data_IF_860265058710
#
_entry.id   IF_860265058710
#
_cell.length_a   1.000
_cell.length_b   1.000
_cell.length_c   1.000
_cell.angle_alpha   90.00
_cell.angle_beta   90.00
_cell.angle_gamma   90.00
#
_symmetry.space_group_name_H-M   'P 1'
#
loop_
_entity.id
_entity.type
_entity.pdbx_description
1 polymer ?
#
# COMPACT_ATOMS: atom_id res chain seq x y z
N UNK A 1 25.17 33.23 -6.63
CA UNK A 1 25.58 34.45 -5.90
C UNK A 1 26.80 34.04 -4.91
N UNK A 2 26.15 33.22 -4.23
CA UNK A 2 27.35 32.65 -2.79
C UNK A 2 28.53 32.12 -3.48
N UNK A 3 28.28 31.61 -4.55
CA UNK A 3 29.82 31.27 -5.45
C UNK A 3 30.82 32.56 -5.45
N UNK A 4 30.05 33.53 -5.38
CA UNK A 4 30.71 34.54 -6.45
C UNK A 4 31.11 35.34 -5.33
N UNK A 5 30.69 35.47 -4.25
CA UNK A 5 30.97 36.57 -3.00
C UNK A 5 32.07 36.03 -2.27
N UNK A 6 32.32 34.39 -2.22
CA UNK A 6 33.32 33.43 -1.84
C UNK A 6 34.26 33.86 -2.97
N UNK A 7 34.62 34.26 -4.27
CA UNK A 7 35.28 34.22 -5.01
C UNK A 7 35.81 35.62 -4.81
N UNK A 8 35.06 36.98 -4.57
CA UNK A 8 35.04 37.91 -4.34
C UNK A 8 35.67 38.45 -3.19
N UNK A 9 35.43 38.14 -2.25
CA UNK A 9 36.02 38.37 -0.88
C UNK A 9 37.56 38.50 -0.85
N UNK A 10 38.00 39.10 0.02
CA UNK A 10 39.37 39.59 0.14
C UNK A 10 40.48 39.34 -0.86
N UNK A 11 39.85 39.39 -2.16
CA UNK A 11 40.88 39.85 -3.55
C UNK A 11 40.96 41.13 -3.54
N UNK A 12 41.90 41.13 -4.41
CA UNK A 12 42.29 42.94 -4.48
C UNK A 12 41.57 43.38 -5.73
N UNK A 13 40.77 44.51 -5.56
CA UNK A 13 40.05 44.91 -6.75
C UNK A 13 40.85 46.13 -7.41
N UNK A 14 40.73 45.93 -8.73
CA UNK A 14 41.88 46.78 -9.97
C UNK A 14 40.46 48.32 -10.35
N UNK A 15 39.24 47.83 -9.95
CA UNK A 15 38.26 48.94 -9.99
C UNK A 15 36.49 48.76 -9.52
N UNK A 16 35.82 48.87 -9.53
CA UNK A 16 34.23 48.40 -9.50
C UNK A 16 33.00 49.89 -9.32
N UNK A 17 31.98 49.37 -9.08
CA UNK A 17 30.77 50.00 -8.95
C UNK A 17 30.65 50.36 -7.17
N UNK A 18 30.44 51.98 -6.92
CA UNK A 18 30.58 52.90 -5.94
C UNK A 18 31.89 53.30 -5.39
N UNK A 19 32.85 53.55 -6.87
CA UNK A 19 34.22 54.23 -6.34
C UNK A 19 35.25 53.51 -5.97
N UNK A 20 35.20 51.92 -6.01
CA UNK A 20 36.43 51.00 -5.60
C UNK A 20 37.54 51.52 -5.66
N UNK A 21 38.29 52.02 -5.00
CA UNK A 21 39.68 52.15 -5.08
C UNK A 21 40.35 51.55 -5.98
N UNK A 22 41.34 51.48 -6.71
CA UNK A 22 42.74 50.17 -7.43
C UNK A 22 43.69 50.19 -6.15
N UNK A 23 43.64 48.62 -5.82
CA UNK A 23 44.43 48.14 -4.72
C UNK A 23 43.41 47.95 -3.41
N UNK A 24 41.81 48.05 -3.00
CA UNK A 24 40.94 47.83 -2.50
C UNK A 24 40.50 46.60 -1.74
N UNK A 25 40.73 45.86 -0.94
CA UNK A 25 40.57 44.47 -0.59
C UNK A 25 39.00 44.58 -0.60
N UNK A 26 38.23 43.50 -1.16
CA UNK A 26 36.83 43.39 -1.33
C UNK A 26 36.30 42.74 0.11
N UNK A 27 35.30 43.78 0.92
CA UNK A 27 34.69 42.95 2.11
C UNK A 27 33.30 42.81 1.77
N UNK A 28 32.84 41.84 2.99
CA UNK A 28 31.86 41.09 3.01
C UNK A 28 30.26 42.47 3.01
N UNK A 29 30.62 43.01 3.68
CA UNK A 29 29.78 44.33 3.94
C UNK A 29 30.02 45.57 2.31
N UNK A 30 30.98 45.49 1.92
CA UNK A 30 30.87 46.05 0.94
C UNK A 30 29.90 45.64 -0.62
N UNK A 31 30.10 44.29 -0.44
CA UNK A 31 29.14 43.39 -1.10
C UNK A 31 28.23 43.41 -0.95
N UNK A 32 27.54 43.48 0.68
CA UNK A 32 26.02 43.35 0.94
C UNK A 32 25.42 44.73 -0.03
N UNK A 33 26.20 46.07 0.33
CA UNK A 33 25.86 46.96 0.52
C UNK A 33 25.44 47.93 -1.48
N UNK A 34 25.80 46.38 -2.13
CA UNK A 34 25.71 46.57 -3.87
C UNK A 34 24.90 45.21 -4.26
N UNK A 35 23.97 45.90 -5.27
CA UNK A 35 23.26 44.76 -6.36
C UNK A 35 23.63 44.01 -6.87
N UNK A 36 23.57 42.80 -6.36
CA UNK A 36 24.33 41.17 -6.59
C UNK A 36 24.72 41.23 -8.14
N UNK A 37 23.83 41.88 -8.71
CA UNK A 37 24.35 41.93 -10.35
C UNK A 37 25.37 42.75 -10.57
N UNK A 38 25.22 44.32 -10.37
CA UNK A 38 26.58 44.48 -10.11
C UNK A 38 27.86 44.18 -10.11
N UNK A 39 27.93 42.81 -9.00
CA UNK A 39 29.06 42.66 -8.26
C UNK A 39 29.96 41.63 -9.67
N UNK A 40 29.01 41.45 -10.63
CA UNK A 40 30.00 40.83 -12.14
C UNK A 40 30.59 42.11 -12.40
N UNK A 41 30.50 43.39 -12.11
CA UNK A 41 31.11 45.03 -12.87
C UNK A 41 32.39 44.91 -12.22
N UNK A 42 32.56 44.17 -10.97
CA UNK A 42 33.79 44.21 -10.13
C UNK A 42 35.13 44.13 -11.18
N UNK A 43 36.14 44.82 -11.26
CA UNK A 43 37.39 44.48 -12.00
C UNK A 43 38.59 43.97 -10.76
N UNK A 44 39.07 42.63 -10.99
CA UNK A 44 39.69 42.10 -10.19
C UNK A 44 41.32 42.18 -10.94
N UNK A 45 42.49 42.24 -10.05
CA UNK A 45 43.79 42.21 -9.97
C UNK A 45 44.26 40.89 -10.65
N UNK A 46 43.83 39.81 -10.27
CA UNK A 46 44.11 38.14 -10.78
C UNK A 46 43.36 38.23 -11.50
N UNK A 47 44.44 37.54 -13.18
CA UNK A 47 43.39 37.04 -14.69
C UNK A 47 42.88 35.87 -14.30
N UNK A 48 42.90 34.82 -13.23
CA UNK A 48 42.44 33.82 -12.93
C UNK A 48 40.72 34.06 -12.47
N UNK A 49 41.25 35.06 -11.58
CA UNK A 49 39.56 35.19 -11.07
C UNK A 49 38.56 36.27 -11.81
N UNK A 50 39.54 36.88 -12.93
CA UNK A 50 38.64 37.31 -13.71
C UNK A 50 37.95 36.39 -15.14
N UNK A 51 39.00 35.60 -15.02
CA UNK A 51 38.07 34.53 -16.21
C UNK A 51 36.69 33.97 -15.25
N UNK A 52 37.40 33.90 -14.18
CA UNK A 52 36.75 32.66 -13.44
C UNK A 52 34.82 33.56 -13.38
N UNK A 53 34.94 34.75 -13.10
CA UNK A 53 33.68 35.57 -13.24
C UNK A 53 32.92 36.18 -14.21
N UNK A 54 33.80 36.00 -15.23
CA UNK A 54 33.53 36.28 -16.37
C UNK A 54 32.59 34.92 -17.56
N UNK A 55 33.11 33.59 -16.44
CA UNK A 55 32.64 32.54 -17.01
C UNK A 55 31.22 32.06 -16.31
N UNK A 56 31.34 32.95 -15.29
CA UNK A 56 30.25 32.31 -13.95
C UNK A 56 29.12 33.61 -14.85
N UNK A 57 29.27 34.82 -15.16
CA UNK A 57 28.48 35.95 -15.81
C UNK A 57 27.70 35.20 -17.12
N UNK A 58 28.76 34.67 -17.92
CA UNK A 58 28.06 34.03 -19.15
C UNK A 58 26.95 32.68 -18.98
N UNK A 59 27.33 31.54 -17.88
CA UNK A 59 26.88 30.69 -17.46
C UNK A 59 25.73 31.52 -16.77
N UNK A 60 25.55 32.53 -15.92
CA UNK A 60 24.47 33.11 -15.87
C UNK A 60 23.70 33.62 -16.84
N UNK A 61 23.83 34.35 -18.45
CA UNK A 61 23.28 34.46 -18.92
C UNK A 61 22.67 33.37 -20.10
N UNK A 62 23.08 32.25 -20.05
CA UNK A 62 22.49 31.07 -20.72
C UNK A 62 21.49 30.43 -20.10
N UNK A 63 21.76 29.97 -18.68
CA UNK A 63 21.17 29.46 -17.37
C UNK A 63 19.91 30.86 -17.76
N UNK A 64 19.39 31.68 -17.98
CA UNK A 64 18.57 32.63 -17.96
C UNK A 64 17.68 32.41 -19.16
N UNK A 65 18.40 32.44 -20.31
CA UNK A 65 18.19 32.56 -21.49
C UNK A 65 17.22 30.95 -21.62
N UNK A 66 17.85 29.83 -21.12
CA UNK A 66 17.13 28.24 -20.88
C UNK A 66 16.26 28.53 -19.79
N UNK A 67 16.14 29.67 -18.73
CA UNK A 67 14.85 29.44 -17.87
C UNK A 67 13.69 30.59 -18.96
N UNK A 68 14.08 31.49 -19.54
CA UNK A 68 12.49 32.30 -20.28
C UNK A 68 12.39 31.31 -21.50
N UNK A 69 13.46 30.52 -21.91
CA UNK A 69 12.81 29.45 -23.25
C UNK A 69 12.05 28.76 -22.51
N UNK A 70 12.58 27.96 -21.60
CA UNK A 70 11.34 26.91 -20.53
C UNK A 70 9.93 27.64 -20.33
N UNK A 71 10.23 29.06 -19.59
CA UNK A 71 8.91 29.68 -19.25
C UNK A 71 7.96 30.04 -20.60
N UNK A 72 8.35 30.24 -21.37
CA UNK A 72 7.29 30.30 -22.47
C UNK A 72 6.64 29.21 -23.47
N UNK A 73 7.78 28.84 -22.90
CA UNK A 73 7.34 26.97 -23.04
C UNK A 73 5.74 26.60 -22.40
N UNK A 74 5.96 27.02 -21.44
CA UNK A 74 4.81 26.05 -19.89
C UNK A 74 3.93 27.04 -20.38
N UNK A 75 4.03 28.80 -20.34
CA UNK A 75 2.92 29.51 -20.84
C UNK A 75 2.32 29.10 -21.76
N UNK A 76 2.83 28.97 -23.04
CA UNK A 76 2.36 28.57 -24.10
C UNK A 76 1.58 27.09 -24.22
N UNK A 77 1.78 26.46 -23.15
CA UNK A 77 1.18 25.04 -22.89
C UNK A 77 -0.02 25.41 -22.24
N UNK A 78 0.18 26.23 -21.38
CA UNK A 78 -1.14 26.62 -20.41
C UNK A 78 -2.55 27.71 -21.34
N UNK A 79 -1.84 28.30 -22.17
CA UNK A 79 -2.46 29.13 -22.64
C UNK A 79 -3.22 28.74 -24.01
N UNK A 80 -2.87 27.49 -24.56
CA UNK A 80 -2.98 26.55 -25.69
C UNK A 80 -4.48 26.02 -25.35
N UNK A 81 -5.29 26.25 -26.17
CA UNK A 81 -6.71 25.13 -25.64
C UNK A 81 -5.89 23.77 -25.95
N UNK A 82 -7.15 23.21 -24.70
CA UNK A 82 -6.79 21.41 -24.99
C UNK A 82 -7.51 21.08 -26.01
N UNK A 83 -6.90 20.14 -26.84
CA UNK A 83 -7.59 19.38 -27.82
C UNK A 83 -8.92 17.96 -27.10
N UNK A 84 -9.94 18.74 -27.44
CA UNK A 84 -11.55 17.85 -26.64
C UNK A 84 -11.96 17.48 -28.02
N UNK A 85 -12.64 16.32 -27.95
CA UNK A 85 -13.17 15.17 -28.88
C UNK A 85 -14.23 15.98 -29.97
N UNK A 86 -14.88 15.80 -30.93
CA UNK A 86 -15.57 16.57 -31.40
C UNK A 86 -16.58 16.20 -31.06
N UNK A 87 -17.79 17.58 -30.77
CA UNK A 87 -18.77 17.92 -30.02
C UNK A 87 -18.57 18.24 -28.81
N UNK A 88 -17.58 18.02 -27.97
CA UNK A 88 -16.94 18.71 -26.87
C UNK A 88 -17.02 20.03 -26.56
N UNK A 89 -17.15 21.28 -26.08
CA UNK A 89 -16.64 22.16 -26.03
C UNK A 89 -15.82 22.51 -24.95
N UNK A 90 -16.37 21.71 -23.40
CA UNK A 90 -15.50 22.10 -22.66
C UNK A 90 -15.41 20.78 -21.49
N UNK A 91 -14.38 20.10 -21.11
CA UNK A 91 -14.25 19.03 -20.36
C UNK A 91 -13.84 19.68 -18.69
N UNK A 92 -14.32 19.30 -17.87
CA UNK A 92 -14.27 19.54 -16.57
C UNK A 92 -13.87 17.91 -15.84
N UNK A 93 -12.71 17.84 -14.83
CA UNK A 93 -12.26 16.89 -14.40
C UNK A 93 -12.25 17.26 -12.77
N UNK A 94 -12.70 16.49 -12.31
CA UNK A 94 -12.77 16.55 -10.67
C UNK A 94 -11.43 15.31 -9.81
N UNK A 95 -11.20 15.42 -9.34
CA UNK A 95 -10.77 14.62 -8.31
C UNK A 95 -10.93 13.89 -6.91
N UNK A 96 -11.67 13.47 -6.57
CA UNK A 96 -11.72 12.79 -5.14
C UNK A 96 -10.92 11.82 -4.62
N UNK A 97 -10.61 12.38 -3.50
CA UNK A 97 -9.71 11.33 -2.92
C UNK A 97 -10.69 11.02 -1.70
N UNK A 98 -10.66 9.62 -1.17
CA UNK A 98 -11.42 9.17 -0.31
C UNK A 98 -10.29 8.38 1.04
N UNK A 99 -10.41 8.09 1.79
CA UNK A 99 -9.37 7.03 2.80
C UNK A 99 -10.52 6.39 2.94
N UNK A 100 -10.09 4.95 2.83
CA UNK A 100 -11.03 3.73 2.83
C UNK A 100 -10.08 2.93 4.54
N UNK A 101 -11.26 2.56 5.14
CA UNK A 101 -10.58 2.08 6.46
C UNK A 101 -10.52 0.60 5.56
N UNK A 102 -9.94 -0.62 7.09
CA UNK A 102 -10.36 -2.22 6.46
C UNK A 102 -11.67 -2.10 7.82
N UNK A 103 -12.19 -3.00 6.83
CA UNK A 103 -13.18 -3.56 7.35
C UNK A 103 -13.76 -5.08 7.01
N UNK A 104 -14.27 -6.14 7.66
CA UNK A 104 -14.82 -7.20 7.58
C UNK A 104 -15.05 -7.71 5.83
N UNK A 105 -14.55 -8.77 5.41
CA UNK A 105 -14.96 -9.05 3.93
C UNK A 105 -13.38 -8.33 3.07
N UNK A 106 -13.00 -7.54 3.75
CA UNK A 106 -11.79 -7.16 3.06
C UNK A 106 -10.55 -7.77 2.71
N UNK A 107 -9.79 -7.93 1.72
CA UNK A 107 -8.97 -9.41 1.28
C UNK A 107 -7.31 -8.90 1.46
N UNK A 108 -6.71 -9.63 2.42
CA UNK A 108 -5.25 -9.38 3.16
C UNK A 108 -4.99 -10.49 2.62
N UNK A 109 -3.03 -10.15 2.41
CA UNK A 109 -2.51 -11.90 2.49
C UNK A 109 -0.68 -11.60 2.71
N UNK A 110 -0.15 -12.73 3.04
CA UNK A 110 1.28 -12.51 3.48
C UNK A 110 1.95 -12.33 2.52
N UNK A 111 3.44 -12.62 2.86
CA UNK A 111 4.10 -12.67 1.47
C UNK A 111 4.68 -14.10 0.54
N UNK A 112 4.01 -15.35 1.64
CA UNK A 112 4.10 -16.63 1.68
C UNK A 112 3.00 -17.29 0.59
N UNK A 113 2.24 -16.56 0.17
CA UNK A 113 1.53 -16.99 -0.78
C UNK A 113 -0.35 -17.43 0.01
N UNK A 114 -0.43 -17.28 1.35
CA UNK A 114 -1.27 -16.82 2.40
C UNK A 114 -1.91 -15.77 1.73
N UNK A 115 -3.71 -16.49 1.61
CA UNK A 115 -4.52 -15.29 1.45
C UNK A 115 -5.92 -15.16 2.25
N UNK A 116 -6.12 -14.50 2.92
CA UNK A 116 -7.53 -14.38 3.57
C UNK A 116 -8.36 -13.30 3.64
N UNK A 117 -9.57 -13.41 3.81
CA UNK A 117 -10.43 -12.47 4.50
C UNK A 117 -10.37 -11.93 5.65
N UNK A 118 -10.45 -10.81 6.11
CA UNK A 118 -11.35 -10.38 7.27
C UNK A 118 -12.50 -10.66 7.79
N UNK A 119 -12.48 -11.45 8.91
CA UNK A 119 -13.78 -12.16 9.75
C UNK A 119 -14.76 -11.10 10.59
N UNK A 120 -13.41 -10.67 11.36
CA UNK A 120 -14.05 -9.57 12.36
C UNK A 120 -13.23 -9.00 12.93
N UNK A 121 -12.98 -7.80 13.16
CA UNK A 121 -12.27 -6.95 14.05
C UNK A 121 -12.95 -7.36 15.79
N UNK A 122 -11.73 -7.85 16.58
CA UNK A 122 -12.36 -7.60 17.89
C UNK A 122 -11.94 -6.66 18.76
N UNK A 123 -13.03 -6.21 19.86
CA UNK A 123 -12.22 -5.55 20.69
C UNK A 123 -10.94 -5.97 21.18
N UNK A 124 -9.58 -5.56 22.08
CA UNK A 124 -8.32 -5.71 21.87
C UNK A 124 -8.02 -6.46 23.52
N UNK A 125 -8.87 -6.30 24.38
CA UNK A 125 -9.55 -6.61 25.68
C UNK A 125 -10.37 -8.47 25.28
N UNK A 126 -10.86 -8.77 23.84
CA UNK A 126 -10.72 -10.23 23.75
C UNK A 126 -9.72 -10.60 23.05
N UNK A 127 -8.92 -10.27 22.83
CA UNK A 127 -7.66 -10.79 22.08
C UNK A 127 -6.41 -11.87 23.10
N UNK A 128 -5.93 -12.71 22.40
CA UNK A 128 -5.33 -13.16 23.51
C UNK A 128 -3.94 -12.61 23.85
N UNK A 129 -3.33 -12.22 25.12
CA UNK A 129 -2.29 -11.25 25.34
C UNK A 129 -1.38 -12.65 25.67
N UNK A 130 -0.10 -12.01 25.72
CA UNK A 130 1.25 -12.77 26.33
C UNK A 130 0.97 -12.50 28.02
N UNK A 131 2.01 -13.16 28.71
CA UNK A 131 2.49 -12.88 29.90
C UNK A 131 2.57 -11.69 30.36
N UNK A 132 3.17 -10.87 29.44
CA UNK A 132 3.32 -9.45 29.62
C UNK A 132 2.68 -8.56 29.49
N UNK A 133 1.26 -9.18 29.30
CA UNK A 133 0.21 -8.10 29.24
C UNK A 133 -0.02 -7.80 27.24
N UNK A 134 0.63 -7.92 26.68
CA UNK A 134 0.96 -7.61 25.31
C UNK A 134 -0.13 -8.26 24.39
N UNK A 135 -1.09 -7.31 24.34
CA UNK A 135 -2.06 -8.87 23.43
C UNK A 135 -1.92 -8.78 21.63
N UNK A 136 -2.60 -9.44 21.34
CA UNK A 136 -1.65 -10.20 19.43
C UNK A 136 -3.03 -8.99 18.87
N UNK A 137 -2.33 -8.79 17.80
CA UNK A 137 -2.77 -8.25 16.50
C UNK A 137 -4.07 -9.04 15.56
N UNK A 138 -3.22 -9.99 14.57
CA UNK A 138 -3.80 -11.01 14.15
C UNK A 138 -3.72 -12.84 14.83
N UNK A 139 -4.49 -12.85 14.27
CA UNK A 139 -4.59 -14.58 14.67
C UNK A 139 -5.06 -15.51 13.13
N UNK A 140 -4.16 -16.12 13.00
CA UNK A 140 -4.10 -17.03 11.93
C UNK A 140 -4.47 -18.75 11.96
N UNK A 141 -5.63 -18.95 11.31
CA UNK A 141 -5.40 -20.53 11.67
C UNK A 141 -3.89 -21.42 11.00
N UNK A 142 -3.52 -22.02 12.19
CA UNK A 142 -2.34 -22.97 11.35
C UNK A 142 -2.45 -23.96 10.53
N UNK A 143 -3.95 -24.82 10.42
CA UNK A 143 -4.03 -25.72 9.29
C UNK A 143 -3.74 -25.80 8.37
N UNK A 144 -3.63 -24.40 7.89
CA UNK A 144 -3.47 -24.33 6.19
C UNK A 144 -1.83 -23.78 5.74
N UNK A 145 -0.68 -24.21 6.97
CA UNK A 145 0.79 -24.74 6.80
C UNK A 145 1.12 -25.62 6.56
N UNK A 146 0.14 -26.89 6.89
CA UNK A 146 0.61 -28.40 6.42
C UNK A 146 0.35 -28.47 5.30
N UNK A 147 -1.25 -28.33 4.89
CA UNK A 147 -1.58 -27.98 3.25
C UNK A 147 -1.03 -27.59 2.44
N UNK A 148 -0.61 -26.40 2.59
CA UNK A 148 -0.32 -26.09 1.38
C UNK A 148 1.80 -26.07 1.59
N UNK A 149 2.64 -26.60 2.14
CA UNK A 149 4.19 -26.43 2.60
C UNK A 149 4.85 -25.34 2.49
N UNK A 150 4.30 -24.18 2.92
CA UNK A 150 4.24 -22.73 2.76
C UNK A 150 5.38 -22.39 3.98
N UNK A 151 5.61 -23.27 4.52
CA UNK A 151 6.86 -23.74 5.93
C UNK A 151 7.54 -21.97 6.21
N UNK A 152 8.06 -21.51 5.50
CA UNK A 152 8.71 -19.99 5.24
C UNK A 152 7.94 -18.97 5.92
N UNK A 153 6.55 -19.10 6.24
CA UNK A 153 5.87 -18.08 7.06
C UNK A 153 6.07 -18.17 8.60
N UNK A 154 6.49 -19.59 8.70
CA UNK A 154 6.81 -19.52 10.25
C UNK A 154 8.15 -19.22 10.81
N UNK A 155 9.11 -19.46 9.52
CA UNK A 155 10.27 -18.98 9.71
C UNK A 155 10.50 -17.18 10.01
N UNK A 156 9.61 -16.79 8.83
CA UNK A 156 9.57 -15.33 9.28
C UNK A 156 8.96 -15.19 10.11
N UNK A 157 8.35 -15.91 10.64
CA UNK A 157 7.55 -15.67 12.02
C UNK A 157 8.48 -15.27 13.35
N UNK A 158 9.27 -16.56 13.19
CA UNK A 158 10.46 -16.59 14.38
C UNK A 158 11.65 -15.39 13.66
N UNK A 159 11.82 -14.91 13.05
CA UNK A 159 12.81 -14.07 12.55
C UNK A 159 12.29 -12.84 12.81
N UNK A 160 11.28 -12.39 12.55
CA UNK A 160 10.76 -11.27 13.35
C UNK A 160 10.54 -11.11 14.52
N UNK A 161 10.03 -12.00 15.26
CA UNK A 161 10.13 -12.06 17.10
C UNK A 161 11.63 -11.66 16.87
N UNK A 162 12.38 -12.17 16.80
CA UNK A 162 13.69 -11.76 16.84
C UNK A 162 14.44 -10.61 17.08
N UNK A 163 14.07 -9.96 15.51
CA UNK A 163 14.16 -8.53 15.03
C UNK A 163 13.25 -7.64 16.76
N UNK A 164 11.86 -7.77 16.75
CA UNK A 164 11.38 -6.90 17.75
C UNK A 164 12.08 -7.12 18.99
N UNK A 165 12.68 -8.31 19.71
CA UNK A 165 13.67 -8.35 20.90
C UNK A 165 14.50 -7.80 20.35
N UNK A 166 15.43 -7.84 20.01
CA UNK A 166 16.60 -6.86 19.57
C UNK A 166 16.55 -5.34 19.63
N UNK A 167 15.37 -5.10 18.89
CA UNK A 167 15.07 -3.33 19.10
C UNK A 167 14.56 -3.03 20.44
N UNK A 168 13.79 -4.00 21.12
CA UNK A 168 13.01 -3.66 22.10
C UNK A 168 14.54 -3.34 23.55
N UNK A 169 15.56 -4.68 23.49
CA UNK A 169 16.83 -4.16 24.00
C UNK A 169 17.54 -3.17 23.52
N UNK A 170 17.85 -2.83 22.29
CA UNK A 170 18.45 -1.68 21.61
C UNK A 170 17.81 -0.25 22.47
N UNK A 171 16.38 -0.31 22.58
CA UNK A 171 15.65 0.83 23.52
C UNK A 171 15.90 0.89 24.54
N UNK A 172 15.89 -0.33 25.59
CA UNK A 172 16.11 -0.39 26.97
C UNK A 172 17.63 0.37 27.10
N UNK A 173 18.46 -0.54 26.58
CA UNK A 173 19.83 0.04 26.53
C UNK A 173 20.00 2.46 26.60
N UNK A 174 18.83 2.67 25.16
CA UNK A 174 19.36 3.84 25.19
C UNK A 174 18.18 5.01 26.20
N UNK A 175 17.47 3.94 26.88
CA UNK A 175 16.48 4.65 27.78
C UNK A 175 17.64 4.63 29.37
N UNK A 176 18.40 3.51 29.36
CA UNK A 176 19.09 3.43 30.84
C UNK A 176 20.62 4.40 30.66
N UNK A 177 20.55 5.12 29.47
CA UNK A 177 21.45 6.01 29.43
C UNK A 177 23.20 4.75 29.22
N UNK A 178 22.60 3.71 29.17
CA UNK A 178 23.89 3.35 28.75
C UNK A 178 25.08 3.28 27.97
N UNK A 179 26.57 3.14 28.47
CA UNK A 179 27.97 3.31 27.66
C UNK A 179 27.51 3.48 26.35
N UNK A 180 28.01 4.10 25.59
CA UNK A 180 28.21 4.04 24.36
C UNK A 180 28.80 2.67 23.78
N UNK A 181 29.83 2.64 24.38
CA UNK A 181 30.49 1.28 24.12
C UNK A 181 29.82 -0.12 25.20
N UNK A 182 28.96 -0.23 25.33
CA UNK A 182 28.09 -1.19 25.61
C UNK A 182 26.88 -1.06 24.22
N UNK A 183 26.08 0.24 23.96
CA UNK A 183 25.77 -0.72 22.85
C UNK A 183 26.41 -0.61 21.42
N UNK A 184 27.56 -0.22 21.05
CA UNK A 184 28.25 -0.37 20.20
C UNK A 184 28.57 -1.92 20.08
N UNK A 185 28.99 -2.26 21.21
CA UNK A 185 29.25 -4.40 21.57
C UNK A 185 27.97 -4.55 21.25
N UNK A 186 27.04 -4.33 21.62
CA UNK A 186 25.53 -5.13 21.54
C UNK A 186 25.60 -5.40 19.75
N UNK A 187 25.35 -3.97 19.29
CA UNK A 187 25.34 -3.64 17.49
C UNK A 187 26.18 -4.98 16.88
N UNK A 188 27.59 -4.33 17.80
CA UNK A 188 28.43 -5.59 16.97
C UNK A 188 28.13 -7.20 16.92
N UNK A 189 27.51 -7.56 18.06
CA UNK A 189 27.11 -8.98 18.70
C UNK A 189 26.07 -9.04 17.69
N UNK A 190 25.42 -8.05 16.87
CA UNK A 190 24.24 -8.42 16.60
C UNK A 190 24.51 -8.34 14.71
N UNK A 191 25.60 -8.36 14.35
CA UNK A 191 25.98 -7.74 12.89
C UNK A 191 27.23 -8.62 12.59
N UNK A 192 27.51 -9.37 13.31
CA UNK A 192 29.35 -9.97 13.25
C UNK A 192 29.05 -11.25 13.32
N UNK A 193 28.81 -11.87 14.84
CA UNK A 193 28.71 -12.95 15.24
C UNK A 193 27.87 -14.05 14.38
N UNK A 194 26.95 -13.92 14.12
CA UNK A 194 25.89 -14.79 12.87
C UNK A 194 26.44 -14.86 11.50
N UNK A 195 26.31 -15.97 10.88
CA UNK A 195 26.77 -16.14 9.62
C UNK A 195 26.67 -15.07 8.48
N UNK A 196 25.85 -14.39 8.43
CA UNK A 196 25.93 -12.80 7.65
C UNK A 196 26.75 -12.03 7.23
N UNK A 197 27.05 -10.82 6.33
CA UNK A 197 27.61 -10.33 6.04
C UNK A 197 28.17 -9.73 7.27
N UNK A 198 29.22 -9.32 7.19
CA UNK A 198 30.13 -8.53 8.27
C UNK A 198 30.10 -7.09 8.29
N UNK A 199 29.94 -6.07 8.97
CA UNK A 199 29.90 -4.78 9.04
C UNK A 199 30.88 -4.17 9.93
N UNK A 200 31.42 -3.11 9.31
CA UNK A 200 32.37 -2.16 10.23
C UNK A 200 31.98 -1.22 11.15
N UNK A 201 31.17 -1.63 12.52
CA UNK A 201 30.61 -1.15 13.36
C UNK A 201 31.58 -0.18 13.98
N UNK A 202 33.17 -0.61 13.76
CA UNK A 202 34.12 0.52 14.98
C UNK A 202 34.30 1.55 14.10
N UNK A 203 33.62 1.34 12.43
CA UNK A 203 34.44 2.64 12.00
C UNK A 203 33.75 4.02 12.29
N UNK A 204 32.12 3.74 12.93
CA UNK A 204 31.17 4.56 13.06
C UNK A 204 31.68 5.86 14.07
N UNK A 205 31.40 6.86 14.43
CA UNK A 205 31.51 7.53 15.33
C UNK A 205 30.64 7.45 16.86
N UNK A 206 30.43 8.15 17.73
CA UNK A 206 29.54 7.97 18.68
C UNK A 206 28.58 8.49 18.87
N UNK A 207 28.20 9.26 17.67
CA UNK A 207 26.96 10.00 17.10
C UNK A 207 26.05 9.39 16.35
N UNK A 208 26.85 9.00 15.61
CA UNK A 208 26.54 7.66 14.50
C UNK A 208 26.03 6.62 15.05
N UNK A 209 27.00 5.89 15.97
CA UNK A 209 26.11 4.83 16.57
C UNK A 209 24.33 4.97 17.54
N UNK A 210 24.67 6.14 17.97
CA UNK A 210 23.37 6.39 18.80
C UNK A 210 22.14 6.46 18.18
N UNK A 211 22.43 7.44 16.57
CA UNK A 211 21.62 7.73 15.99
C UNK A 211 21.26 5.97 15.05
N UNK A 212 22.14 5.26 14.89
CA UNK A 212 22.08 3.80 14.14
C UNK A 212 20.99 3.29 15.38
N UNK A 213 21.00 3.41 16.84
CA UNK A 213 20.16 2.83 17.66
C UNK A 213 19.16 3.07 17.94
N UNK A 214 18.89 4.78 18.05
CA UNK A 214 17.25 5.63 17.54
C UNK A 214 16.62 4.50 16.13
N UNK A 215 17.23 4.33 15.25
CA UNK A 215 16.62 3.58 13.87
C UNK A 215 16.22 2.47 14.18
N UNK A 216 17.04 1.31 15.09
CA UNK A 216 16.85 0.33 15.15
C UNK A 216 15.92 -0.05 16.07
N UNK A 217 15.43 1.16 17.14
CA UNK A 217 14.42 0.59 18.82
C UNK A 217 13.41 0.33 18.59
N UNK A 218 12.79 0.15 16.81
CA UNK A 218 11.38 -0.24 17.06
C UNK A 218 11.63 -1.52 16.29
N UNK A 219 12.72 -2.26 16.07
CA UNK A 219 12.99 -3.60 15.53
C UNK A 219 14.17 -3.79 14.22
N UNK A 220 14.77 -4.52 14.54
CA UNK A 220 16.02 -4.77 13.68
C UNK A 220 16.01 -5.38 12.45
N UNK A 221 16.10 -4.68 11.12
CA UNK A 221 15.58 -5.22 9.79
C UNK A 221 16.59 -6.52 9.82
N UNK A 222 16.53 -7.64 9.46
CA UNK A 222 17.45 -8.63 8.29
C UNK A 222 16.80 -8.78 7.22
N UNK A 223 17.89 -9.22 6.36
CA UNK A 223 18.10 -9.30 4.72
C UNK A 223 18.40 -10.75 4.45
N UNK A 224 17.59 -11.38 4.07
CA UNK A 224 17.80 -12.59 4.40
C UNK A 224 17.72 -12.81 2.48
N UNK A 225 18.77 -13.69 2.03
CA UNK A 225 18.55 -13.58 0.34
C UNK A 225 17.67 -15.17 -0.24
N UNK A 226 16.96 -14.89 -1.22
CA UNK A 226 16.25 -16.17 -1.95
C UNK A 226 16.73 -17.68 -1.70
N UNK A 227 17.84 -17.31 -2.10
CA UNK A 227 18.57 -18.97 -2.28
C UNK A 227 19.22 -19.46 -1.45
N UNK A 228 20.42 -18.19 -0.50
CA UNK A 228 21.45 -18.64 0.31
C UNK A 228 21.33 -17.62 1.52
N UNK A 229 19.71 -17.93 2.38
CA UNK A 229 19.04 -16.99 3.21
C UNK A 229 19.58 -17.48 5.08
N UNK A 230 19.62 -17.12 5.80
CA UNK A 230 19.42 -17.66 7.23
C UNK A 230 19.21 -18.87 7.50
N UNK A 231 20.07 -19.39 8.35
CA UNK A 231 19.49 -20.98 8.65
C UNK A 231 19.22 -20.99 9.98
N UNK A 232 18.48 -22.01 10.08
CA UNK A 232 17.91 -22.11 11.57
C UNK A 232 18.48 -21.95 13.08
N UNK A 233 20.07 -22.45 12.49
CA UNK A 233 20.80 -22.22 13.73
C UNK A 233 21.10 -20.33 13.69
N UNK A 234 20.77 -19.62 12.74
CA UNK A 234 21.29 -18.57 12.61
C UNK A 234 19.74 -17.79 13.44
N UNK A 235 18.90 -18.13 13.11
CA UNK A 235 17.12 -17.79 13.84
C UNK A 235 17.26 -18.18 15.27
N UNK A 236 17.81 -19.15 15.48
CA UNK A 236 18.00 -19.94 16.74
C UNK A 236 18.64 -18.37 18.06
N UNK A 237 20.03 -18.41 17.54
CA UNK A 237 21.40 -17.43 17.75
C UNK A 237 20.39 -15.84 17.53
N UNK A 238 19.78 -15.71 17.54
CA UNK A 238 19.14 -14.34 17.26
C UNK A 238 18.32 -14.09 18.44
N UNK A 239 17.22 -15.42 18.21
CA UNK A 239 16.48 -15.69 19.60
C UNK A 239 17.11 -15.64 21.18
N UNK A 240 17.94 -16.50 20.69
CA UNK A 240 18.70 -16.25 22.26
C UNK A 240 19.66 -14.82 22.81
N UNK A 241 19.81 -14.03 21.92
CA UNK A 241 20.52 -12.94 22.02
C UNK A 241 19.07 -11.74 21.99
N UNK A 242 18.76 -11.86 21.55
CA UNK A 242 16.99 -11.00 22.03
C UNK A 242 15.93 -11.39 23.20
N UNK A 243 16.16 -12.94 23.30
CA UNK A 243 15.44 -13.16 24.84
C UNK A 243 16.31 -13.90 25.63
N UNK A 244 17.80 -13.57 26.08
CA UNK A 244 18.56 -14.27 26.88
C UNK A 244 17.95 -14.90 28.44
N UNK A 245 18.18 -16.00 28.90
CA UNK A 245 17.86 -16.62 29.95
C UNK A 245 18.12 -16.06 31.01
N UNK A 246 19.13 -14.65 31.38
CA UNK A 246 19.19 -14.38 32.52
C UNK A 246 18.37 -13.29 32.94
N UNK A 247 17.63 -12.99 31.73
CA UNK A 247 16.55 -11.58 31.91
C UNK A 247 15.13 -11.65 32.62
N UNK A 248 14.42 -11.11 33.49
CA UNK A 248 13.59 -11.92 34.22
C UNK A 248 12.41 -11.37 33.30
N UNK A 249 12.20 -10.35 32.09
CA UNK A 249 11.75 -10.34 30.99
C UNK A 249 11.24 -11.06 30.39
N UNK A 250 12.00 -12.38 30.19
CA UNK A 250 12.49 -12.96 29.25
C UNK A 250 11.92 -14.74 29.62
N UNK A 251 11.88 -14.56 31.58
CA UNK A 251 11.18 -15.67 32.39
C UNK A 251 9.85 -15.44 32.35
N UNK A 252 9.13 -13.81 32.64
CA UNK A 252 8.44 -13.96 32.75
C UNK A 252 7.48 -14.25 31.37
N UNK A 253 8.21 -14.71 30.14
CA UNK A 253 7.26 -15.19 29.11
C UNK A 253 7.19 -16.34 28.44
N UNK A 254 7.70 -16.70 29.53
CA UNK A 254 7.67 -18.66 29.57
C UNK A 254 7.22 -19.19 27.84
N UNK A 255 8.98 -19.50 27.31
CA UNK A 255 9.15 -19.66 26.57
C UNK A 255 9.28 -20.92 26.47
N UNK A 256 8.66 -21.70 25.47
CA UNK A 256 9.33 -23.24 25.15
C UNK A 256 10.80 -23.02 24.65
N UNK A 257 11.30 -24.33 25.06
CA UNK A 257 12.29 -24.84 25.29
C UNK A 257 13.79 -24.20 23.69
N UNK A 258 12.77 -23.85 22.53
CA UNK A 258 13.28 -23.14 21.58
C UNK A 258 13.54 -22.02 21.75
N UNK A 259 12.66 -21.46 22.30
CA UNK A 259 12.40 -20.42 22.38
C UNK A 259 11.24 -19.69 20.81
N UNK A 260 10.98 -20.49 20.26
CA UNK A 260 10.11 -20.19 19.34
C UNK A 260 8.48 -19.92 19.37
N UNK A 261 8.21 -20.38 20.44
CA UNK A 261 6.48 -20.80 21.03
C UNK A 261 6.40 -19.98 22.53
N UNK A 262 5.25 -19.46 22.74
CA UNK A 262 5.18 -18.80 24.41
C UNK A 262 4.17 -19.14 25.11
N UNK A 263 3.98 -19.21 26.29
CA UNK A 263 2.68 -19.52 26.81
C UNK A 263 1.61 -18.12 26.28
N UNK A 264 0.47 -18.47 26.19
CA UNK A 264 -0.60 -17.01 25.88
C UNK A 264 -2.35 -17.28 26.70
N UNK A 265 -2.69 -16.37 26.72
CA UNK A 265 -3.73 -16.28 28.40
C UNK A 265 -4.77 -15.67 27.17
N UNK A 266 -6.12 -16.52 27.46
CA UNK A 266 -7.19 -15.91 26.32
C UNK A 266 -7.76 -14.75 27.27
N UNK A 267 -7.93 -13.34 26.35
CA UNK A 267 -8.39 -12.51 26.81
C UNK A 267 -9.98 -12.46 27.68
N UNK A 268 -10.87 -13.29 27.23
CA UNK A 268 -11.83 -13.59 27.83
C UNK A 268 -12.64 -13.80 28.69
N UNK A 269 -11.23 -15.25 29.22
CA UNK A 269 -11.68 -16.17 30.52
C UNK A 269 -10.71 -15.78 31.34
N UNK A 270 -9.40 -14.88 31.12
CA UNK A 270 -7.94 -14.85 31.46
C UNK A 270 -7.32 -16.59 31.79
N UNK A 271 -8.04 -17.52 31.63
CA UNK A 271 -7.38 -18.81 31.29
C UNK A 271 -6.41 -18.78 30.45
N UNK A 272 -4.89 -19.56 31.11
CA UNK A 272 -3.78 -19.96 30.62
C UNK A 272 -3.73 -21.34 29.05
N UNK A 273 -3.51 -21.36 27.82
CA UNK A 273 -3.66 -21.94 27.09
C UNK A 273 -3.05 -23.26 27.09
N UNK A 274 -3.25 -24.40 27.02
CA UNK A 274 -2.75 -25.70 27.28
C UNK A 274 -1.81 -26.06 26.82
N UNK A 275 -1.15 -25.51 25.22
CA UNK A 275 -0.33 -25.92 24.46
C UNK A 275 0.24 -24.03 24.01
N UNK A 276 1.65 -24.10 24.08
CA UNK A 276 2.56 -23.15 23.88
C UNK A 276 1.95 -22.72 21.73
N UNK A 277 2.12 -21.55 21.77
CA UNK A 277 1.88 -20.98 20.83
C UNK A 277 3.02 -19.77 19.99
N UNK A 278 3.05 -20.40 18.56
CA UNK A 278 3.83 -19.61 18.00
C UNK A 278 3.56 -18.18 17.49
N UNK A 279 4.00 -17.27 18.06
CA UNK A 279 3.90 -15.47 18.18
C UNK A 279 4.95 -15.34 17.76
N UNK A 280 4.86 -13.72 16.91
CA UNK A 280 6.21 -13.55 15.95
C UNK A 280 5.60 -12.43 14.99
N UNK A 281 6.35 -11.66 14.18
CA UNK A 281 6.36 -10.50 13.72
C UNK A 281 6.10 -11.02 11.98
N UNK A 282 5.14 -11.09 11.07
CA UNK A 282 4.96 -11.73 9.84
C UNK A 282 4.48 -10.05 9.05
N UNK A 283 5.39 -10.33 7.58
CA UNK A 283 4.66 -9.04 6.99
C UNK A 283 3.62 -9.19 6.15
N UNK A 284 2.38 -7.87 6.61
CA UNK A 284 1.09 -8.39 5.84
C UNK A 284 0.84 -7.08 5.03
N UNK A 285 0.23 -7.87 3.61
CA UNK A 285 -0.86 -6.94 2.78
C UNK A 285 -1.40 -6.74 2.63
N UNK A 286 -2.22 -5.13 2.32
CA UNK A 286 -3.86 -5.28 2.20
C UNK A 286 -3.40 -5.48 0.61
N UNK A 287 -4.43 -6.14 0.29
CA UNK A 287 -4.64 -6.33 -1.46
C UNK A 287 -5.83 -5.05 -1.68
N UNK A 288 -5.74 -5.13 -2.86
CA UNK A 288 -6.80 -4.20 -3.74
C UNK A 288 -8.33 -4.78 -3.73
N UNK A 289 -8.09 -5.85 -3.51
CA UNK A 289 -9.65 -6.68 -3.65
C UNK A 289 -10.60 -5.84 -2.24
N UNK A 290 -10.92 -4.64 -2.45
CA UNK A 290 -11.72 -4.35 -0.80
C UNK A 290 -13.17 -4.98 -1.27
N UNK A 291 -14.29 -4.96 -0.08
CA UNK A 291 -15.46 -5.65 -0.12
C UNK A 291 -16.74 -4.59 -0.96
N UNK A 292 -16.17 -3.05 -0.08
CA UNK A 292 -17.15 -2.42 -1.02
C UNK A 292 -17.17 -1.93 -2.80
N UNK A 293 -16.18 -2.63 -2.94
CA UNK A 293 -15.99 -2.63 -4.68
C UNK A 293 -16.89 -3.82 -5.17
N UNK A 294 -16.84 -5.06 -4.34
CA UNK A 294 -17.61 -6.14 -4.94
C UNK A 294 -18.98 -6.08 -4.16
N UNK A 295 -19.52 -5.38 -3.18
CA UNK A 295 -21.13 -5.70 -2.84
C UNK A 295 -22.11 -5.06 -4.19
N UNK A 296 -23.03 -5.41 -4.55
CA UNK A 296 -23.73 -5.32 -5.36
C UNK A 296 -25.05 -5.72 -5.09
N UNK A 297 -26.52 -5.02 -5.12
CA UNK A 297 -27.65 -5.66 -5.02
C UNK A 297 -28.36 -4.43 -6.04
N UNK A 298 -29.57 -5.32 -6.65
CA UNK A 298 -30.54 -4.46 -7.73
C UNK A 298 -31.74 -5.40 -7.13
N UNK A 299 -33.11 -4.31 -7.41
CA UNK A 299 -33.97 -4.77 -7.37
C UNK A 299 -34.46 -4.82 -8.85
N UNK A 300 -34.75 -3.48 -9.32
CA UNK A 300 -35.07 -3.55 -10.80
C UNK A 300 -34.05 -2.21 -11.74
N UNK A 301 -34.00 -2.26 -12.56
CA UNK A 301 -32.49 -1.34 -12.95
C UNK A 301 -32.92 -1.62 -15.01
N UNK A 302 -32.13 -1.11 -15.31
CA UNK A 302 -32.09 -0.88 -17.20
C UNK A 302 -32.40 -2.54 -17.84
N UNK A 303 -32.67 -2.29 -18.87
CA UNK A 303 -32.90 -3.14 -19.49
C UNK A 303 -31.62 -3.37 -21.02
N UNK A 304 -31.40 -4.75 -22.08
CA UNK A 304 -31.38 -4.27 -23.10
C UNK A 304 -32.29 -4.45 -24.03
N UNK A 305 -31.83 -3.38 -25.21
CA UNK A 305 -33.30 -3.26 -26.05
C UNK A 305 -33.51 -4.48 -27.23
N UNK A 306 -32.68 -5.34 -27.52
CA UNK A 306 -33.12 -6.23 -28.06
C UNK A 306 -33.20 -7.23 -27.17
N UNK A 307 -32.83 -8.06 -26.03
CA UNK A 307 -33.52 -9.39 -25.62
C UNK A 307 -34.65 -8.70 -24.19
N UNK A 308 -34.69 -7.65 -24.16
CA UNK A 308 -35.37 -6.74 -23.03
C UNK A 308 -35.12 -7.62 -21.65
N UNK A 309 -33.98 -8.15 -21.16
CA UNK A 309 -32.89 -8.70 -20.76
C UNK A 309 -32.66 -7.66 -19.35
N UNK A 310 -31.95 -8.13 -18.38
CA UNK A 310 -31.52 -6.79 -17.65
C UNK A 310 -30.08 -6.72 -17.87
N UNK A 311 -29.61 -5.57 -17.89
CA UNK A 311 -28.16 -5.58 -18.28
C UNK A 311 -27.38 -5.85 -17.40
N UNK A 312 -25.50 -6.03 -17.83
CA UNK A 312 -24.62 -7.02 -17.04
C UNK A 312 -24.09 -5.94 -16.69
N UNK A 313 -22.92 -6.49 -15.16
CA UNK A 313 -22.54 -5.75 -14.52
C UNK A 313 -22.85 -4.29 -13.51
N UNK A 314 -22.00 -3.96 -12.31
CA UNK A 314 -22.37 -2.89 -11.50
C UNK A 314 -22.21 -1.71 -11.67
N UNK A 315 -21.67 -1.54 -12.95
CA UNK A 315 -21.78 -0.13 -13.52
C UNK A 315 -23.11 0.34 -14.10
N UNK A 316 -23.86 -0.67 -14.58
CA UNK A 316 -25.29 -0.06 -15.29
C UNK A 316 -25.80 -0.44 -14.56
N UNK A 317 -25.39 -0.47 -13.35
CA UNK A 317 -27.07 -1.35 -12.02
C UNK A 317 -27.49 -2.96 -12.47
N UNK A 318 -26.32 -3.55 -13.22
CA UNK A 318 -26.57 -5.16 -13.63
C UNK A 318 -27.06 -6.42 -12.78
N UNK A 319 -27.59 -7.08 -13.46
CA UNK A 319 -28.25 -8.39 -12.54
C UNK A 319 -26.93 -9.52 -13.04
N UNK A 320 -26.89 -10.13 -11.77
CA UNK A 320 -26.63 -11.47 -11.53
C UNK A 320 -26.63 -12.41 -12.95
N UNK A 321 -26.02 -13.28 -13.78
CA UNK A 321 -26.38 -14.01 -14.74
C UNK A 321 -26.90 -15.68 -14.06
N UNK A 322 -28.15 -16.17 -13.99
CA UNK A 322 -29.08 -16.67 -13.75
C UNK A 322 -28.00 -18.12 -14.98
N UNK A 323 -26.99 -18.89 -14.61
CA UNK A 323 -26.69 -19.62 -15.39
C UNK A 323 -27.15 -21.04 -15.84
N UNK A 324 -27.04 -22.00 -16.81
CA UNK A 324 -27.40 -22.81 -17.38
C UNK A 324 -27.16 -23.84 -16.28
N UNK A 325 -26.08 -24.27 -14.80
CA UNK A 325 -25.96 -24.98 -14.25
C UNK A 325 -26.73 -24.25 -12.71
N UNK A 326 -26.75 -23.30 -12.89
CA UNK A 326 -27.84 -22.92 -11.90
C UNK A 326 -29.95 -23.03 -11.89
N UNK A 327 -29.84 -23.54 -13.48
CA UNK A 327 -31.05 -23.96 -14.56
C UNK A 327 -31.07 -25.48 -13.64
N UNK A 328 -30.19 -25.75 -14.01
CA UNK A 328 -30.13 -27.88 -13.54
C UNK A 328 -30.26 -27.89 -12.25
N UNK A 329 -29.81 -26.88 -11.60
CA UNK A 329 -30.11 -27.64 -9.78
C UNK A 329 -31.65 -27.24 -9.17
N UNK A 330 -32.23 -26.12 -9.91
CA UNK A 330 -33.62 -26.20 -9.97
C UNK A 330 -34.62 -27.06 -10.26
N UNK A 331 -33.80 -27.43 -11.74
CA UNK A 331 -35.25 -28.59 -12.16
C UNK A 331 -34.69 -29.90 -11.16
N UNK A 332 -33.46 -30.51 -11.08
CA UNK A 332 -33.13 -31.25 -9.72
C UNK A 332 -34.12 -31.56 -8.32
N UNK A 333 -34.16 -30.39 -8.33
CA UNK A 333 -35.09 -29.90 -7.27
C UNK A 333 -36.49 -30.33 -7.05
N UNK A 334 -36.71 -30.05 -9.25
CA UNK A 334 -38.88 -30.14 -9.07
C UNK A 334 -39.15 -28.83 -8.87
N UNK A 335 -38.49 -27.69 -8.43
CA UNK A 335 -38.79 -26.39 -8.75
C UNK A 335 -39.33 -25.77 -9.68
N UNK A 336 -40.47 -26.02 -10.19
CA UNK A 336 -40.70 -25.65 -11.29
C UNK A 336 -41.52 -24.21 -11.34
N UNK A 337 -42.34 -23.86 -10.52
CA UNK A 337 -42.70 -22.47 -9.86
C UNK A 337 -41.48 -21.05 -10.02
N UNK A 338 -40.95 -21.76 -9.13
CA UNK A 338 -39.32 -21.07 -8.98
C UNK A 338 -38.63 -20.53 -10.25
N UNK A 339 -38.63 -21.99 -10.78
CA UNK A 339 -37.74 -21.91 -12.36
C UNK A 339 -38.34 -20.86 -13.12
N UNK A 340 -39.53 -21.13 -13.18
CA UNK A 340 -40.62 -20.48 -14.47
C UNK A 340 -40.46 -18.85 -13.76
N UNK A 341 -40.51 -18.54 -12.63
CA UNK A 341 -40.64 -17.19 -12.22
C UNK A 341 -39.32 -16.29 -12.24
N UNK A 342 -38.22 -16.82 -12.62
CA UNK A 342 -36.66 -16.56 -12.54
C UNK A 342 -36.55 -16.50 -14.31
N UNK A 343 -36.75 -17.17 -14.86
CA UNK A 343 -36.87 -17.18 -16.37
C UNK A 343 -37.90 -16.33 -17.28
N UNK A 344 -38.36 -15.98 -16.33
CA UNK A 344 -40.19 -14.99 -17.26
C UNK A 344 -40.01 -13.76 -16.75
N UNK A 345 -40.78 -13.30 -15.31
CA UNK A 345 -41.31 -12.72 -15.26
C UNK A 345 -40.24 -11.42 -14.25
N UNK A 346 -39.11 -12.07 -13.56
CA UNK A 346 -37.98 -11.64 -13.28
C UNK A 346 -36.76 -11.66 -14.16
N UNK A 347 -37.14 -11.75 -15.47
CA UNK A 347 -35.98 -11.45 -16.68
C UNK A 347 -36.99 -10.26 -17.90
N UNK A 348 -37.18 -11.54 -18.60
CA UNK A 348 -37.72 -10.19 -20.06
C UNK A 348 -39.12 -10.90 -20.53
N UNK A 349 -39.61 -10.84 -19.76
CA UNK A 349 -41.14 -10.97 -20.11
C UNK A 349 -41.33 -9.28 -19.57
N UNK A 350 -42.23 -8.60 -20.29
CA UNK A 350 -42.11 -7.01 -20.22
C UNK A 350 -43.23 -6.48 -19.61
N UNK A 351 -44.26 -7.63 -20.10
CA UNK A 351 -46.30 -7.15 -19.30
C UNK A 351 -45.41 -8.04 -17.91
N UNK A 352 -45.54 -9.13 -17.75
CA UNK A 352 -45.11 -10.23 -16.57
C UNK A 352 -44.91 -9.21 -15.60
N UNK A 353 -43.09 -8.60 -15.75
CA UNK A 353 -42.47 -8.17 -14.73
C UNK A 353 -42.96 -6.80 -14.00
N UNK A 354 -44.05 -6.07 -14.22
CA UNK A 354 -44.58 -4.73 -14.42
C UNK A 354 -45.87 -5.43 -13.33
N UNK A 355 -46.71 -6.28 -13.95
CA UNK A 355 -47.57 -6.50 -13.18
C UNK A 355 -47.46 -7.77 -12.04
N UNK A 356 -46.45 -7.98 -12.00
CA UNK A 356 -45.76 -8.65 -11.04
C UNK A 356 -44.85 -7.67 -9.15
N UNK A 357 -44.45 -6.35 -10.53
CA UNK A 357 -43.85 -5.54 -9.20
C UNK A 357 -45.57 -4.86 -8.37
N UNK A 358 -46.58 -4.28 -9.58
CA UNK A 358 -47.86 -3.96 -8.86
C UNK A 358 -48.67 -4.95 -7.82
N UNK A 359 -48.46 -5.89 -7.93
CA UNK A 359 -49.18 -7.35 -7.28
C UNK A 359 -48.72 -7.36 -5.98
N UNK A 360 -47.23 -7.13 -6.23
CA UNK A 360 -45.85 -7.12 -4.73
C UNK A 360 -46.58 -5.75 -3.76
N UNK A 361 -46.49 -4.60 -4.76
CA UNK A 361 -47.48 -3.46 -3.93
C UNK A 361 -48.46 -3.58 -3.56
N UNK A 362 -49.18 -3.94 -4.18
CA UNK A 362 -50.53 -4.11 -4.03
C UNK A 362 -51.19 -5.16 -2.50
N UNK A 363 -49.34 -5.80 -2.57
CA UNK A 363 -50.40 -7.43 -1.12
C UNK A 363 -50.67 -8.30 -1.88
N UNK A 364 -50.79 -8.39 -3.36
CA UNK A 364 -51.66 -9.59 -4.33
C UNK A 364 -50.27 -10.44 -4.62
N UNK A 365 -50.63 -11.74 -4.09
CA UNK A 365 -49.38 -12.75 -4.72
C UNK A 365 -49.70 -13.51 -6.08
N UNK A 366 -50.59 -12.90 -6.76
CA UNK A 366 -50.33 -13.22 -8.22
C UNK A 366 -49.38 -13.17 -9.62
N UNK A 367 -49.07 -14.26 -9.84
CA UNK A 367 -47.57 -14.23 -10.48
C UNK A 367 -48.19 -15.32 -12.18
N UNK A 368 -48.70 -13.97 -13.18
CA UNK A 368 -48.76 -14.37 -14.53
C UNK A 368 -48.00 -14.22 -15.49
N UNK A 369 -47.46 -15.31 -15.95
CA UNK A 369 -46.29 -15.85 -16.46
C UNK A 369 -46.34 -15.31 -18.15
N UNK A 370 -45.73 -14.79 -18.86
CA UNK A 370 -45.95 -14.72 -20.65
C UNK A 370 -44.65 -15.56 -21.19
N UNK A 371 -44.56 -15.26 -22.50
CA UNK A 371 -43.46 -15.94 -23.03
C UNK A 371 -42.63 -14.71 -23.26
N UNK A 372 -41.29 -15.15 -22.88
CA UNK A 372 -40.32 -14.51 -22.74
C UNK A 372 -39.95 -13.95 -24.41
N UNK A 373 -39.41 -12.31 -24.42
CA UNK A 373 -39.30 -11.67 -25.44
C UNK A 373 -37.44 -12.07 -26.44
N UNK A 374 -36.80 -12.91 -25.61
CA UNK A 374 -35.90 -13.39 -25.84
C UNK A 374 -36.37 -14.77 -26.76
N UNK A 375 -37.01 -15.24 -27.21
CA UNK A 375 -37.95 -16.38 -27.52
C UNK A 375 -38.28 -15.58 -29.05
N UNK A 376 -39.14 -14.76 -28.74
CA UNK A 376 -39.38 -13.83 -29.65
C UNK A 376 -38.39 -13.17 -30.87
N UNK A 377 -37.03 -13.20 -30.35
CA UNK A 377 -36.42 -12.93 -30.71
C UNK A 377 -35.53 -13.84 -31.61
N UNK A 378 -35.53 -14.94 -31.21
CA UNK A 378 -35.33 -16.37 -31.93
C UNK A 378 -35.66 -16.45 -33.36
N UNK A 379 -37.19 -16.93 -32.91
CA UNK A 379 -38.43 -16.88 -33.91
C UNK A 379 -38.15 -15.82 -34.82
N UNK A 380 -38.18 -14.47 -34.44
CA UNK A 380 -37.42 -13.44 -35.98
C UNK A 380 -36.17 -13.84 -36.63
N UNK A 381 -35.09 -13.61 -35.91
CA UNK A 381 -33.62 -14.73 -36.41
C UNK A 381 -33.60 -15.47 -37.17
N UNK A 382 -34.46 -16.76 -36.83
CA UNK A 382 -34.51 -18.00 -37.25
C UNK A 382 -35.76 -17.74 -38.73
N UNK A 383 -36.57 -17.09 -39.13
CA UNK A 383 -37.37 -16.80 -40.08
C UNK A 383 -36.62 -15.76 -40.74
N UNK A 384 -35.51 -15.25 -40.34
CA UNK A 384 -34.96 -14.03 -41.53
C UNK A 384 -34.18 -14.93 -42.32
N UNK A 385 -33.53 -16.06 -41.65
CA UNK A 385 -32.66 -17.32 -42.38
C UNK A 385 -33.65 -18.09 -43.66
N UNK A 386 -34.88 -17.45 -44.02
CA UNK A 386 -36.01 -18.52 -44.92
C UNK A 386 -36.32 -19.46 -44.21
N UNK A 387 -36.56 -19.62 -43.11
CA UNK A 387 -37.05 -20.71 -42.49
C UNK A 387 -38.41 -20.54 -41.82
N UNK A 388 -39.25 -21.16 -42.48
CA UNK A 388 -40.27 -20.74 -41.55
C UNK A 388 -40.89 -21.75 -40.28
N UNK A 389 -40.74 -20.49 -39.26
CA UNK A 389 -41.27 -21.45 -38.12
C UNK A 389 -42.63 -20.44 -37.55
N UNK A 390 -43.28 -21.26 -36.87
CA UNK A 390 -44.74 -20.55 -36.27
C UNK A 390 -45.07 -21.70 -35.10
N UNK A 391 -45.87 -20.43 -34.41
CA UNK A 391 -46.32 -21.35 -33.32
C UNK A 391 -48.08 -21.83 -33.24
N UNK A 392 -47.94 -23.37 -33.21
CA UNK A 392 -49.41 -23.77 -33.56
C UNK A 392 -50.75 -23.15 -32.57
N UNK A 393 -51.55 -23.23 -32.85
CA UNK A 393 -52.39 -22.84 -32.10
C UNK A 393 -53.51 -23.55 -32.31
N UNK A 394 -53.35 -24.50 -30.85
CA UNK A 394 -54.48 -25.40 -30.42
C UNK A 394 -55.26 -24.81 -29.76
#
# INVERSE_FOLDING_TARGET
FGRIERLLTNKVATGGPKGLKKGEKISKDFLASINRYDWFDIRLGNDDASKQLETLKDNLAVAKEQFDKRFEEKKRKLTQGDELPPGVQKMVKVYLAVKRRIQPGDKMAGRHGNKGVVSKIAPVEDMPHMADGTPLDIVLNPLGVPSRMNIGQILETHLGWAAKGLGVRIGEMLKEEAKVTEVRKFLDQIYNDASGKKEDIKSLNDEEVVELAQHLKNGVPFATSVFDGASESDIKYMLDLAYPDNNPKTELLQFSANKTQVKLFDGRTGEAFERPVTVGYMHVLKLHHLVDDKMHARSTGPYSLVTQQPLGGKAQFGGQRFGEMEVWALEAYGAAYTLQEMLTVKSDDVAGRTKVYENIVKGEHKIDAGMPESFNVLVKEIRSLAIDIDLDRN
#
